data_IF_014736835410
#
_entry.id   IF_014736835410
#
_cell.length_a   1.000
_cell.length_b   1.000
_cell.length_c   1.000
_cell.angle_alpha   90.00
_cell.angle_beta   90.00
_cell.angle_gamma   90.00
#
_symmetry.space_group_name_H-M   'P 1'
#
loop_
_entity.id
_entity.type
_entity.pdbx_description
1 polymer ?
#
# COMPACT_ATOMS: atom_id res chain seq x y z
N UNK A 1 9.35 -21.62 -1.41
CA UNK A 1 9.04 -21.35 -0.76
C UNK A 1 9.57 -20.32 0.30
N UNK A 2 9.94 -18.42 0.10
CA UNK A 2 10.37 -17.86 0.84
C UNK A 2 9.27 -16.27 0.22
N UNK A 3 8.43 -16.40 0.38
CA UNK A 3 7.44 -15.14 0.45
C UNK A 3 7.46 -14.99 1.61
N UNK A 4 7.78 -13.58 2.22
CA UNK A 4 7.45 -13.69 3.59
C UNK A 4 9.18 -13.13 3.95
N UNK A 5 10.07 -12.12 4.61
CA UNK A 5 11.06 -12.26 5.08
C UNK A 5 11.06 -12.82 6.28
N UNK A 6 11.45 -14.16 6.74
CA UNK A 6 10.59 -14.46 8.04
C UNK A 6 11.06 -13.97 9.40
N UNK A 7 10.65 -14.56 10.37
CA UNK A 7 10.86 -13.84 11.80
C UNK A 7 10.99 -12.34 11.81
N UNK A 8 12.72 -12.18 11.03
CA UNK A 8 12.56 -10.57 11.67
C UNK A 8 11.81 -9.92 10.84
N UNK A 9 11.31 -10.04 9.72
CA UNK A 9 9.96 -9.42 9.15
C UNK A 9 9.29 -9.07 10.44
N UNK A 10 8.68 -9.95 10.98
CA UNK A 10 7.64 -9.99 11.86
C UNK A 10 7.60 -8.97 13.01
N UNK A 11 8.92 -8.81 13.40
CA UNK A 11 9.72 -8.41 14.47
C UNK A 11 10.11 -6.90 14.34
N UNK A 12 10.26 -6.51 13.15
CA UNK A 12 10.23 -5.27 12.45
C UNK A 12 8.87 -4.26 12.41
N UNK A 13 7.94 -4.80 12.41
CA UNK A 13 6.46 -4.75 11.89
C UNK A 13 5.67 -4.01 13.17
N UNK A 14 6.08 -5.32 14.53
CA UNK A 14 5.69 -5.33 15.91
C UNK A 14 6.27 -4.06 16.90
N UNK A 15 7.37 -4.02 16.44
CA UNK A 15 8.34 -3.49 17.81
C UNK A 15 7.76 -1.92 17.92
N UNK A 16 7.91 -1.37 16.14
CA UNK A 16 7.31 0.12 16.24
C UNK A 16 5.97 0.42 17.29
N UNK A 17 5.03 -0.15 16.98
CA UNK A 17 3.60 -0.79 17.53
C UNK A 17 3.81 -1.08 18.69
N UNK A 18 4.43 -1.62 19.62
CA UNK A 18 4.98 -1.84 20.90
C UNK A 18 5.51 -0.37 21.24
N UNK A 19 6.36 -0.25 20.71
CA UNK A 19 6.73 1.44 21.60
C UNK A 19 5.58 2.27 21.69
N UNK A 20 5.05 2.27 20.94
CA UNK A 20 3.63 3.65 20.69
C UNK A 20 3.14 3.09 21.84
N UNK A 21 2.23 1.56 21.75
CA UNK A 21 1.58 1.66 23.07
C UNK A 21 1.75 1.81 24.21
N UNK A 22 3.55 1.33 24.38
CA UNK A 22 3.47 1.46 25.89
C UNK A 22 3.81 2.81 26.32
N UNK A 23 4.70 3.77 25.27
CA UNK A 23 4.67 4.81 25.20
C UNK A 23 3.43 5.85 25.89
N UNK A 24 2.35 5.46 25.27
CA UNK A 24 1.22 5.97 24.97
C UNK A 24 0.09 5.81 26.44
N UNK A 25 0.63 4.25 26.89
CA UNK A 25 -0.06 3.90 28.14
C UNK A 25 0.37 4.55 29.53
N UNK A 26 2.12 4.73 29.22
CA UNK A 26 2.38 5.92 30.60
C UNK A 26 2.34 7.09 30.68
N UNK A 27 1.81 7.84 29.17
CA UNK A 27 2.49 9.60 29.02
C UNK A 27 0.80 10.11 28.93
N UNK A 28 0.00 9.31 28.57
CA UNK A 28 -1.22 9.50 28.40
C UNK A 28 -1.25 10.56 27.20
N UNK A 29 -0.42 11.24 26.39
CA UNK A 29 0.06 11.75 25.48
C UNK A 29 0.20 11.33 23.90
N UNK A 30 -0.52 11.59 22.97
CA UNK A 30 -0.41 10.93 21.94
C UNK A 30 0.81 11.85 21.19
N UNK A 31 1.25 12.96 21.52
CA UNK A 31 2.08 14.03 20.80
C UNK A 31 3.38 13.11 21.08
N UNK A 32 3.50 13.09 22.16
CA UNK A 32 4.96 12.46 22.78
C UNK A 32 5.16 10.77 22.06
N UNK A 33 4.24 9.58 22.44
CA UNK A 33 4.40 8.59 22.13
C UNK A 33 4.24 8.45 19.95
N UNK A 34 3.33 9.68 19.56
CA UNK A 34 3.42 9.71 18.58
C UNK A 34 5.36 10.00 17.79
N UNK A 35 5.86 11.31 18.60
CA UNK A 35 7.06 11.36 18.11
C UNK A 35 8.17 10.30 18.54
N UNK A 36 8.27 9.85 19.67
CA UNK A 36 9.17 8.39 19.90
C UNK A 36 8.62 7.36 18.90
N UNK A 37 7.52 6.93 19.01
CA UNK A 37 7.10 5.67 17.56
C UNK A 37 8.06 6.49 16.22
N UNK A 38 7.45 8.02 15.53
CA UNK A 38 8.04 8.26 14.38
C UNK A 38 9.61 7.89 14.34
N UNK A 39 10.15 8.30 15.65
CA UNK A 39 11.67 8.70 15.71
C UNK A 39 12.42 7.53 15.20
N UNK A 40 11.58 6.06 16.20
CA UNK A 40 11.91 4.96 15.80
C UNK A 40 11.89 4.43 14.64
N UNK A 41 10.40 4.52 13.64
CA UNK A 41 10.48 4.07 12.59
C UNK A 41 11.86 4.97 11.81
N UNK A 42 11.94 5.92 11.92
CA UNK A 42 12.85 6.59 10.76
C UNK A 42 14.18 6.03 11.35
N UNK A 43 14.52 5.80 12.23
CA UNK A 43 15.85 5.24 12.88
C UNK A 43 16.14 3.79 12.07
N UNK A 44 15.06 3.27 12.16
CA UNK A 44 14.94 1.52 11.54
C UNK A 44 14.81 1.95 9.95
N UNK A 45 14.03 2.87 8.95
CA UNK A 45 14.34 3.37 8.08
C UNK A 45 15.80 3.76 7.53
N UNK A 46 16.05 4.60 8.93
CA UNK A 46 17.27 4.71 8.02
C UNK A 46 18.47 3.50 8.03
N UNK A 47 18.64 2.35 9.13
CA UNK A 47 18.77 1.10 9.31
C UNK A 47 18.89 0.51 8.19
N UNK A 48 17.38 0.46 6.94
CA UNK A 48 17.26 -0.08 5.93
C UNK A 48 17.94 0.52 4.73
N UNK A 49 18.23 1.37 5.17
CA UNK A 49 18.74 2.35 3.88
C UNK A 49 19.93 1.99 3.93
N UNK A 50 20.75 1.65 5.31
CA UNK A 50 22.28 1.66 5.60
C UNK A 50 22.39 0.01 5.15
N UNK A 51 21.45 -0.92 5.29
CA UNK A 51 21.46 -2.01 4.80
C UNK A 51 21.46 -2.32 3.37
N UNK A 52 21.20 -1.49 2.87
CA UNK A 52 20.87 -1.76 1.63
C UNK A 52 19.63 -2.27 0.77
N UNK A 53 18.70 -2.29 2.09
CA UNK A 53 17.54 -3.20 1.17
C UNK A 53 16.82 -2.05 0.11
N UNK A 54 15.76 -2.78 -0.58
CA UNK A 54 15.66 -2.20 -1.74
C UNK A 54 15.44 -0.29 -1.63
N UNK A 55 16.38 0.18 -2.38
CA UNK A 55 16.05 1.61 -2.57
C UNK A 55 14.87 1.89 -2.84
N UNK A 56 14.47 1.79 -4.12
CA UNK A 56 13.04 1.82 -4.33
C UNK A 56 11.95 2.15 -3.49
N UNK A 57 11.73 1.70 -2.49
CA UNK A 57 10.78 2.14 -1.69
C UNK A 57 10.82 3.57 -0.47
N UNK A 58 11.78 3.68 -0.16
CA UNK A 58 12.28 4.44 0.65
C UNK A 58 13.02 5.92 0.21
N UNK A 59 13.37 5.80 -1.32
CA UNK A 59 13.18 7.29 -2.17
C UNK A 59 11.87 8.04 -2.38
N UNK A 60 10.49 7.36 -2.44
CA UNK A 60 9.74 7.63 -2.97
C UNK A 60 8.76 8.02 -1.77
N UNK A 61 8.82 7.80 -0.66
CA UNK A 61 8.87 8.90 0.62
C UNK A 61 9.44 10.21 0.42
N UNK A 62 10.32 9.91 0.92
CA UNK A 62 11.13 10.97 1.06
C UNK A 62 11.03 12.63 -0.05
N UNK A 63 10.58 11.81 -1.20
CA UNK A 63 10.55 12.92 -2.60
C UNK A 63 9.19 13.18 -2.35
N UNK A 64 8.36 12.16 -2.19
CA UNK A 64 6.81 12.88 -1.42
C UNK A 64 6.51 14.40 -0.45
N UNK A 65 7.73 13.79 0.28
CA UNK A 65 7.94 14.94 1.50
C UNK A 65 8.55 16.03 0.82
N UNK A 66 9.77 15.92 0.60
CA UNK A 66 10.07 17.01 -0.50
C UNK A 66 9.06 18.10 -1.27
N UNK A 67 8.50 17.14 -2.26
CA UNK A 67 8.03 18.21 -3.12
C UNK A 67 6.70 18.49 -2.49
N UNK A 68 5.82 18.36 -1.03
CA UNK A 68 4.96 18.86 -0.50
C UNK A 68 5.59 19.69 0.03
N UNK A 69 6.63 19.65 1.07
CA UNK A 69 6.92 20.50 1.68
C UNK A 69 7.35 21.90 0.63
N UNK A 70 8.02 21.75 -0.76
CA UNK A 70 8.46 22.76 -1.19
C UNK A 70 7.09 23.21 -1.70
N UNK A 71 5.68 23.02 -2.08
CA UNK A 71 4.67 23.67 -2.52
C UNK A 71 4.07 24.32 -1.39
N UNK A 72 4.10 23.86 -0.26
CA UNK A 72 3.52 24.30 1.21
C UNK A 72 4.60 25.63 1.22
N UNK A 73 5.81 25.75 1.35
CA UNK A 73 6.85 27.03 0.99
C UNK A 73 6.32 28.03 0.26
N UNK A 74 5.89 27.34 -1.35
CA UNK A 74 5.98 28.70 -2.01
C UNK A 74 4.32 29.12 -1.66
N UNK A 75 3.45 28.58 -1.28
CA UNK A 75 2.21 29.35 -0.83
C UNK A 75 1.39 29.78 0.45
N UNK A 76 3.25 29.19 0.96
CA UNK A 76 2.32 29.87 2.40
C UNK A 76 0.85 29.26 3.21
N UNK A 77 0.86 28.00 2.97
CA UNK A 77 -0.48 27.11 3.15
C UNK A 77 -0.08 25.75 3.38
N UNK A 78 -0.06 25.18 4.76
CA UNK A 78 0.48 24.23 5.13
C UNK A 78 -0.08 23.11 5.13
N UNK A 79 -1.94 23.37 4.90
CA UNK A 79 -2.44 22.09 4.34
C UNK A 79 -2.20 22.28 2.44
N UNK A 80 -1.18 22.68 1.72
CA UNK A 80 -0.63 22.15 0.41
C UNK A 80 0.29 21.00 0.78
N UNK A 81 0.90 20.91 1.82
CA UNK A 81 2.26 19.71 2.10
C UNK A 81 0.90 18.46 1.64
N UNK A 82 -0.28 18.63 1.73
CA UNK A 82 -0.91 17.42 1.91
C UNK A 82 -1.19 16.49 0.18
N UNK A 83 -1.37 18.13 -0.45
CA UNK A 83 -1.95 18.05 -1.62
C UNK A 83 -1.59 16.70 -3.05
N UNK A 84 -0.26 16.54 -3.02
CA UNK A 84 0.51 15.80 -3.62
C UNK A 84 -0.09 14.10 -3.68
N UNK A 85 0.18 13.90 -2.05
CA UNK A 85 -0.16 12.92 -1.70
C UNK A 85 -1.69 12.26 -1.92
N UNK A 86 -2.98 13.54 -1.93
CA UNK A 86 -3.80 13.03 -2.09
C UNK A 86 -4.55 12.76 -3.48
N UNK A 87 -3.69 13.89 -4.12
CA UNK A 87 -3.72 13.53 -5.92
C UNK A 87 -3.44 12.34 -6.05
N UNK A 88 -1.91 11.58 -5.73
CA UNK A 88 -1.75 10.23 -5.42
C UNK A 88 -3.15 9.57 -5.51
N UNK A 89 -3.53 9.51 -4.21
CA UNK A 89 -4.76 8.63 -3.71
C UNK A 89 -5.77 8.69 -4.48
N UNK A 90 -5.96 9.63 -5.24
CA UNK A 90 -7.68 9.92 -6.14
C UNK A 90 -7.08 9.01 -7.80
N UNK A 91 -5.83 9.50 -7.96
CA UNK A 91 -4.82 9.04 -9.51
C UNK A 91 -4.50 7.37 -9.35
N UNK A 92 -3.96 6.91 -8.33
CA UNK A 92 -4.29 5.45 -7.73
C UNK A 92 -5.56 4.99 -7.85
N UNK A 93 -6.94 5.39 -7.17
CA UNK A 93 -8.26 4.50 -7.28
C UNK A 93 -8.67 4.76 -8.69
N UNK A 94 -8.53 5.48 -9.36
CA UNK A 94 -8.90 5.86 -10.99
C UNK A 94 -8.26 4.65 -11.88
N UNK A 95 -6.78 4.76 -11.37
CA UNK A 95 -6.11 3.76 -12.66
C UNK A 95 -6.76 2.37 -11.98
N UNK A 96 -6.96 2.22 -10.76
CA UNK A 96 -7.61 0.82 -10.30
C UNK A 96 -9.15 0.77 -10.95
N UNK A 97 -10.13 1.55 -11.01
CA UNK A 97 -11.06 1.41 -11.40
C UNK A 97 -10.66 1.43 -13.05
N UNK A 98 -10.19 2.52 -13.68
CA UNK A 98 -9.66 2.07 -15.75
C UNK A 98 -9.14 0.39 -15.76
N UNK A 99 -8.14 0.22 -14.98
CA UNK A 99 -8.05 -1.05 -14.99
C UNK A 99 -8.72 -2.41 -15.31
N UNK A 100 -9.92 -2.19 -14.34
CA UNK A 100 -11.16 -2.89 -13.90
C UNK A 100 -12.16 -2.86 -15.26
N UNK A 101 -12.41 -1.83 -15.86
CA UNK A 101 -13.23 -1.44 -16.49
C UNK A 101 -12.46 -2.27 -18.16
N UNK A 102 -10.98 -1.72 -18.58
CA UNK A 102 -10.96 -2.33 -19.60
C UNK A 102 -10.51 -3.96 -19.42
N UNK A 103 -10.55 -4.37 -18.50
CA UNK A 103 -10.34 -5.96 -18.11
C UNK A 103 -9.29 -6.49 -17.95
N UNK A 104 -8.38 -5.67 -17.76
CA UNK A 104 -6.81 -5.99 -16.84
C UNK A 104 -6.88 -5.84 -15.26
N UNK A 105 -7.52 -6.37 -14.27
CA UNK A 105 -7.69 -6.15 -13.50
C UNK A 105 -6.26 -6.16 -12.32
N UNK A 106 -5.85 -4.72 -11.93
CA UNK A 106 -4.74 -4.50 -11.18
C UNK A 106 -4.01 -5.24 -10.09
N UNK A 107 -5.28 -5.86 -9.55
CA UNK A 107 -4.95 -7.20 -8.43
C UNK A 107 -4.90 -8.66 -9.21
N UNK A 108 -5.09 -8.83 -10.59
CA UNK A 108 -4.86 -9.88 -11.11
C UNK A 108 -3.42 -10.07 -11.86
N UNK A 109 -3.05 -8.48 -12.48
CA UNK A 109 -1.56 -8.03 -12.70
C UNK A 109 -0.70 -8.28 -11.92
N UNK A 110 -1.39 -8.08 -10.36
CA UNK A 110 -0.17 -8.19 -9.41
C UNK A 110 -0.23 -10.02 -8.38
N UNK A 111 -1.07 -10.42 -8.42
CA UNK A 111 -1.13 -11.64 -7.82
C UNK A 111 -0.83 -12.81 -8.91
N UNK A 112 -1.23 -12.32 -10.19
CA UNK A 112 -0.70 -13.70 -11.23
C UNK A 112 0.81 -14.12 -11.63
N UNK A 113 1.74 -13.37 -11.20
CA UNK A 113 2.65 -13.78 -10.86
C UNK A 113 3.20 -14.58 -9.34
N UNK A 114 2.61 -13.91 -8.48
CA UNK A 114 2.52 -14.67 -6.88
C UNK A 114 1.97 -15.71 -7.06
N UNK A 115 0.98 -15.93 -7.97
CA UNK A 115 0.52 -17.57 -7.91
C UNK A 115 0.90 -18.55 -8.92
N UNK A 116 1.68 -17.87 -9.74
CA UNK A 116 2.29 -18.75 -10.30
C UNK A 116 1.27 -19.13 -11.58
N UNK A 117 0.59 -17.87 -12.07
CA UNK A 117 -0.54 -18.39 -13.43
C UNK A 117 -0.48 -17.31 -14.54
N UNK A 118 0.88 -16.17 -14.37
CA UNK A 118 0.80 -15.24 -14.67
C UNK A 118 -0.25 -14.68 -15.33
N UNK A 119 -0.51 -14.98 -17.28
CA UNK A 119 -1.64 -14.07 -17.31
C UNK A 119 -3.40 -15.11 -17.87
N UNK A 120 -2.28 -17.13 -17.62
CA UNK A 120 -3.88 -18.04 -17.69
C UNK A 120 -5.09 -17.72 -16.99
N UNK A 121 -4.99 -16.94 -15.51
CA UNK A 121 -6.76 -16.10 -15.15
C UNK A 121 -7.26 -15.28 -16.07
N UNK A 122 -6.41 -14.99 -17.17
CA UNK A 122 -7.72 -13.87 -18.03
C UNK A 122 -7.94 -14.97 -19.38
N UNK A 123 -6.94 -15.80 -19.31
CA UNK A 123 -7.01 -16.18 -20.95
C UNK A 123 -7.76 -17.92 -21.08
N UNK A 124 -7.55 -18.66 -19.87
CA UNK A 124 -8.31 -19.94 -19.24
C UNK A 124 -9.17 -19.69 -18.55
N UNK A 125 -9.21 -18.97 -17.51
CA UNK A 125 -10.20 -19.42 -16.34
C UNK A 125 -11.06 -17.91 -16.14
N UNK A 126 -12.21 -17.95 -16.55
CA UNK A 126 -13.22 -16.64 -16.52
C UNK A 126 -13.65 -16.77 -14.95
N UNK A 127 -13.44 -17.56 -14.47
CA UNK A 127 -14.20 -17.48 -12.61
C UNK A 127 -12.73 -16.16 -12.39
N UNK A 128 -12.14 -16.92 -12.20
CA UNK A 128 -10.95 -15.96 -11.81
C UNK A 128 -10.44 -14.66 -12.06
N UNK A 129 -10.62 -14.73 -13.61
CA UNK A 129 -10.64 -13.03 -14.08
C UNK A 129 -11.84 -12.19 -13.57
N UNK A 130 -12.82 -12.82 -12.97
CA UNK A 130 -14.41 -12.58 -12.24
C UNK A 130 -13.98 -12.26 -10.68
N UNK A 131 -13.28 -12.52 -10.29
CA UNK A 131 -12.55 -12.53 -8.70
C UNK A 131 -11.44 -11.38 -8.79
N UNK A 132 -10.66 -11.56 -9.80
CA UNK A 132 -9.86 -10.27 -9.91
C UNK A 132 -10.32 -8.85 -9.66
N UNK A 133 -11.20 -9.14 -10.94
CA UNK A 133 -11.58 -7.61 -11.21
C UNK A 133 -13.21 -7.38 -9.75
N UNK A 134 -13.62 -8.02 -9.00
CA UNK A 134 -14.17 -8.17 -7.95
C UNK A 134 -13.22 -7.76 -6.61
N UNK A 135 -11.55 -8.06 -7.11
CA UNK A 135 -10.92 -7.66 -5.78
C UNK A 135 -10.81 -6.19 -6.49
N UNK A 136 -10.17 -6.04 -7.11
CA UNK A 136 -9.67 -4.75 -7.96
C UNK A 136 -10.95 -3.51 -7.65
N UNK A 137 -12.27 -3.79 -7.69
CA UNK A 137 -13.70 -2.88 -7.47
C UNK A 137 -13.56 -2.66 -6.03
N UNK A 138 -13.36 -3.51 -4.99
CA UNK A 138 -13.02 -3.76 -3.69
C UNK A 138 -11.74 -2.05 -3.45
N UNK A 139 -10.97 -2.88 -3.33
CA UNK A 139 -9.42 -1.49 -3.58
C UNK A 139 -10.57 -0.48 -3.75
N UNK A 140 -10.97 -0.12 -5.13
CA UNK A 140 -11.37 1.53 -5.82
C UNK A 140 -12.34 1.75 -4.58
N UNK A 141 -13.80 0.81 -3.99
CA UNK A 141 -14.31 1.61 -2.76
C UNK A 141 -13.82 1.84 -1.59
N UNK A 142 -12.85 0.77 -1.05
CA UNK A 142 -12.25 0.67 0.09
C UNK A 142 -11.01 1.90 0.53
N UNK A 143 -10.38 2.24 -0.47
CA UNK A 143 -9.26 3.13 -1.15
C UNK A 143 -9.41 4.56 -1.30
N UNK A 144 -10.89 4.74 -2.18
CA UNK A 144 -11.62 5.59 -2.91
C UNK A 144 -11.86 6.12 -1.89
N UNK A 145 -12.44 5.51 -0.38
CA UNK A 145 -13.40 6.36 0.81
C UNK A 145 -12.25 7.03 1.51
N UNK A 146 -11.03 6.99 1.34
CA UNK A 146 -9.94 7.51 2.03
C UNK A 146 -9.90 8.98 1.28
N UNK A 147 -9.59 9.37 0.33
CA UNK A 147 -9.89 11.01 -0.60
C UNK A 147 -11.02 11.48 -0.44
N UNK A 148 -11.77 11.05 -0.63
CA UNK A 148 -13.38 11.14 -0.47
C UNK A 148 -13.78 12.21 0.58
N UNK A 149 -13.08 11.64 1.98
CA UNK A 149 -12.74 11.99 3.24
C UNK A 149 -12.01 13.28 3.43
N UNK A 150 -10.87 12.99 3.18
CA UNK A 150 -9.93 13.91 3.08
C UNK A 150 -9.21 14.96 2.00
N UNK A 151 -10.32 14.83 1.11
CA UNK A 151 -10.28 15.98 0.09
C UNK A 151 -11.24 17.69 0.51
N UNK A 152 -12.33 17.03 1.03
CA UNK A 152 -13.53 18.32 1.56
C UNK A 152 -12.54 19.18 3.18
N UNK A 153 -11.78 18.08 3.51
CA UNK A 153 -11.47 18.47 4.85
C UNK A 153 -9.91 19.46 4.69
N UNK A 154 -9.48 18.89 3.45
CA UNK A 154 -8.13 19.92 2.80
C UNK A 154 -8.79 21.42 2.83
N UNK A 155 -9.85 21.53 2.08
CA UNK A 155 -11.14 22.77 1.84
C UNK A 155 -11.05 23.52 3.06
N UNK A 156 -10.99 22.83 4.56
CA UNK A 156 -11.40 23.75 5.93
C UNK A 156 -10.32 24.10 6.39
N UNK A 157 -8.78 23.84 5.69
CA UNK A 157 -7.83 24.54 6.01
C UNK A 157 -7.26 24.27 7.89
N UNK A 158 -7.92 22.68 8.42
CA UNK A 158 -7.37 22.42 9.63
C UNK A 158 -6.80 21.35 9.02
N UNK A 159 -5.20 22.03 9.37
CA UNK A 159 -3.97 21.08 9.07
C UNK A 159 -3.53 20.10 10.06
N UNK A 160 -4.37 20.28 11.36
CA UNK A 160 -4.04 19.21 12.17
C UNK A 160 -4.83 18.48 12.28
N UNK A 161 -6.02 18.19 11.84
CA UNK A 161 -7.15 17.31 11.86
C UNK A 161 -6.73 16.49 10.38
N UNK A 162 -6.50 17.27 9.49
CA UNK A 162 -5.89 16.55 7.63
C UNK A 162 -4.43 15.70 8.02
N UNK A 163 -3.80 15.91 8.95
CA UNK A 163 -2.42 15.17 9.38
C UNK A 163 -3.24 13.82 10.04
N UNK A 164 -3.58 14.29 11.46
CA UNK A 164 -4.04 13.45 12.35
C UNK A 164 -5.27 11.59 11.22
N UNK A 165 -6.30 12.32 10.29
CA UNK A 165 -7.03 11.55 10.24
C UNK A 165 -6.09 11.14 8.57
N UNK A 166 -5.53 11.22 7.85
CA UNK A 166 -4.75 10.77 7.12
C UNK A 166 -3.64 9.59 7.28
N UNK A 167 -3.14 10.01 8.94
CA UNK A 167 -2.54 8.92 9.23
C UNK A 167 -3.17 7.67 9.96
N UNK A 168 -4.43 7.95 10.37
CA UNK A 168 -5.81 7.40 10.85
C UNK A 168 -6.34 6.07 9.72
N UNK A 169 -6.46 6.76 8.39
CA UNK A 169 -6.85 6.27 7.63
C UNK A 169 -5.55 5.63 6.49
N UNK A 170 -4.45 5.32 7.28
CA UNK A 170 -3.17 4.87 6.22
C UNK A 170 -3.17 3.69 6.11
N UNK A 171 -3.33 2.87 7.61
CA UNK A 171 -3.36 1.35 7.57
C UNK A 171 -4.88 -0.01 7.42
N UNK A 172 -5.85 1.21 7.86
CA UNK A 172 -6.51 0.25 8.20
C UNK A 172 -7.77 -0.26 6.94
N UNK A 173 -7.61 0.77 5.62
CA UNK A 173 -8.92 0.36 4.95
C UNK A 173 -7.48 -0.39 4.10
N UNK A 174 -6.57 -0.31 3.99
CA UNK A 174 -5.49 -1.51 3.54
C UNK A 174 -5.43 -2.53 4.00
N UNK A 175 -5.67 -2.92 5.01
CA UNK A 175 -5.85 -4.05 6.21
C UNK A 175 -6.99 -4.62 5.02
N UNK A 176 -8.00 -3.85 5.13
CA UNK A 176 -9.71 -4.21 4.77
C UNK A 176 -9.26 -4.68 3.26
N UNK A 177 -9.11 -3.93 2.55
CA UNK A 177 -8.97 -4.53 1.43
C UNK A 177 -8.22 -5.62 0.98
N UNK A 178 -7.20 -5.36 1.62
CA UNK A 178 -6.69 -7.02 1.69
C UNK A 178 -7.24 -8.45 1.92
N UNK A 179 -8.03 -7.92 3.13
CA UNK A 179 -8.53 -9.31 4.07
C UNK A 179 -9.64 -9.15 2.80
N UNK A 180 -10.41 -8.48 2.38
CA UNK A 180 -11.65 -8.26 1.47
C UNK A 180 -11.11 -9.36 -0.09
N UNK A 181 -10.02 -8.83 -0.63
CA UNK A 181 -9.62 -9.47 -1.12
C UNK A 181 -9.20 -11.07 -0.96
N UNK A 182 -8.51 -11.44 -0.19
CA UNK A 182 -8.39 -12.92 0.58
C UNK A 182 -9.80 -13.42 0.74
N UNK A 183 -10.76 -13.00 0.93
CA UNK A 183 -11.98 -13.68 0.83
C UNK A 183 -12.35 -14.04 -0.26
N UNK A 184 -12.70 -13.07 -1.38
CA UNK A 184 -12.98 -13.75 -2.79
C UNK A 184 -12.09 -14.36 -3.57
N UNK A 185 -10.39 -14.62 -3.05
CA UNK A 185 -9.86 -15.52 -3.66
C UNK A 185 -10.37 -17.37 -2.99
N UNK A 186 -10.75 -16.80 -1.27
CA UNK A 186 -10.56 -18.03 -1.12
C UNK A 186 -11.80 -19.11 -1.56
N UNK A 187 -13.14 -17.94 -2.17
CA UNK A 187 -14.44 -18.30 -2.90
C UNK A 187 -13.98 -18.95 -4.87
N UNK A 188 -12.62 -17.98 -4.99
CA UNK A 188 -12.09 -18.94 -6.76
C UNK A 188 -11.90 -19.69 -6.93
N UNK A 189 -11.93 -20.07 -8.16
CA UNK A 189 -11.45 -21.56 -8.69
C UNK A 189 -9.94 -21.44 -9.03
N UNK A 190 -9.40 -22.98 -8.46
CA UNK A 190 -7.86 -22.93 -8.17
C UNK A 190 -7.44 -22.10 -9.47
N UNK A 191 -5.89 -21.94 -9.35
CA UNK A 191 -5.18 -21.35 -9.98
C UNK A 191 -4.87 -22.30 -11.26
N UNK A 192 -4.72 -21.52 -12.29
CA UNK A 192 -4.02 -23.07 -13.50
C UNK A 192 -2.90 -22.04 -13.74
N UNK A 193 -1.59 -22.76 -13.46
CA UNK A 193 -0.23 -22.46 -13.64
C UNK A 193 0.33 -22.33 -14.74
N UNK A 194 0.39 -21.32 -15.06
CA UNK A 194 1.16 -21.38 -16.72
C UNK A 194 2.34 -22.11 -16.93
N UNK A 195 2.68 -22.97 -17.93
CA UNK A 195 3.53 -23.88 -18.46
C UNK A 195 4.64 -22.97 -18.73
N UNK A 196 5.53 -22.75 -17.94
CA UNK A 196 6.50 -22.29 -18.37
C UNK A 196 7.49 -23.09 -19.62
N UNK A 197 8.33 -22.03 -20.48
CA UNK A 197 8.89 -23.36 -21.53
C UNK A 197 10.15 -23.37 -20.71
N UNK A 198 10.05 -25.24 -20.20
CA UNK A 198 11.38 -25.25 -19.86
C UNK A 198 12.32 -25.79 -20.96
N UNK A 199 13.52 -25.45 -20.21
CA UNK A 199 15.09 -24.76 -20.74
C UNK A 199 15.51 -26.13 -21.87
N UNK A 200 14.76 -26.22 -23.00
CA UNK A 200 14.79 -27.17 -24.28
C UNK A 200 16.85 -27.36 -24.47
N UNK A 201 17.51 -26.43 -23.60
CA UNK A 201 19.39 -26.12 -23.63
C UNK A 201 19.54 -26.98 -22.78
N UNK A 202 19.61 -27.57 -22.17
CA UNK A 202 20.18 -29.17 -21.39
C UNK A 202 20.48 -29.98 -22.30
N UNK A 203 19.70 -30.49 -23.06
CA UNK A 203 19.75 -31.58 -23.84
C UNK A 203 20.64 -31.80 -24.86
N UNK A 204 21.45 -30.62 -25.41
CA UNK A 204 21.94 -29.89 -26.54
C UNK A 204 23.27 -29.74 -26.55
N UNK A 205 23.80 -29.44 -25.13
CA UNK A 205 25.24 -29.68 -24.73
C UNK A 205 26.44 -30.87 -24.90
#
# INVERSE_FOLDING_TARGET
>A
MTAFGGVRGMIDITLPSLVFIVTFNLTHNVADAAWGALGLSAVLVVLRLLRRESLQHAFSGVFGVAIGAWISMKTGKAENFYLPGLLWNVGYCVALAISALVRWPLIGLSLGPVTGEMFTWRTQNPGRLAAYTKATWAWVVIMGLKPLILFPLYFTHNVNLLGWLKVALGIPPLVLAMYVTWRILLTAPPPIKAELPQDEDEERS
#
